data_IF_139969670106
#
_entry.id   IF_139969670106
#
_cell.length_a   1.000
_cell.length_b   1.000
_cell.length_c   1.000
_cell.angle_alpha   90.00
_cell.angle_beta   90.00
_cell.angle_gamma   90.00
#
_symmetry.space_group_name_H-M   'P 1'
#
loop_
_entity.id
_entity.type
_entity.pdbx_description
1 polymer ?
#
# COMPACT_ATOMS: atom_id res chain seq x y z
N UNK A 1 -16.36 -42.75 66.59
CA UNK A 1 -15.24 -41.66 66.65
C UNK A 1 -15.12 -42.06 64.92
N UNK A 2 -16.00 -41.56 63.96
CA UNK A 2 -16.60 -40.65 62.88
C UNK A 2 -14.96 -40.64 61.89
N UNK A 3 -14.90 -41.45 60.89
CA UNK A 3 -14.27 -41.29 59.80
C UNK A 3 -15.49 -40.33 58.70
N UNK A 4 -14.92 -39.16 59.14
CA UNK A 4 -15.51 -38.12 58.11
C UNK A 4 -15.32 -37.07 57.98
N UNK A 5 -14.01 -36.69 57.40
CA UNK A 5 -13.73 -35.28 56.96
C UNK A 5 -12.83 -35.19 55.96
N UNK A 6 -12.32 -36.10 54.94
CA UNK A 6 -11.57 -36.53 54.06
C UNK A 6 -12.15 -36.22 52.32
N UNK A 7 -13.13 -35.63 52.19
CA UNK A 7 -13.89 -34.98 50.96
C UNK A 7 -14.52 -33.41 50.80
N UNK A 8 -14.07 -32.46 51.44
CA UNK A 8 -14.66 -31.53 50.96
C UNK A 8 -13.98 -30.15 51.08
N UNK A 9 -12.86 -30.62 49.90
CA UNK A 9 -11.50 -29.60 49.86
C UNK A 9 -11.47 -29.49 48.83
N UNK A 10 -11.93 -30.05 47.63
CA UNK A 10 -11.73 -30.16 45.68
C UNK A 10 -12.62 -29.61 45.07
N UNK A 11 -13.15 -28.96 46.17
CA UNK A 11 -14.77 -27.85 44.60
C UNK A 11 -14.66 -26.39 44.69
N UNK A 12 -13.48 -26.10 44.56
CA UNK A 12 -13.62 -24.50 44.69
C UNK A 12 -12.34 -23.90 43.52
N UNK A 13 -12.19 -24.83 42.24
CA UNK A 13 -11.22 -24.09 41.63
C UNK A 13 -11.95 -24.48 40.06
N UNK A 14 -13.45 -24.68 40.00
CA UNK A 14 -14.08 -24.38 39.26
C UNK A 14 -14.86 -23.01 38.89
N UNK A 15 -14.83 -21.51 37.45
CA UNK A 15 -15.73 -20.50 37.71
C UNK A 15 -14.99 -19.41 38.46
N UNK A 16 -13.69 -19.53 37.13
CA UNK A 16 -13.40 -17.98 36.38
C UNK A 16 -12.80 -18.34 35.06
N UNK A 17 -13.40 -18.58 34.19
CA UNK A 17 -13.38 -19.16 32.97
C UNK A 17 -14.49 -18.25 31.88
N UNK A 18 -14.46 -17.09 32.64
CA UNK A 18 -15.51 -16.26 31.69
C UNK A 18 -14.42 -15.75 30.03
N UNK A 19 -14.74 -16.92 29.18
CA UNK A 19 -14.66 -16.48 27.78
C UNK A 19 -15.70 -15.77 27.09
N UNK A 20 -15.18 -14.43 27.38
CA UNK A 20 -16.18 -13.29 26.71
C UNK A 20 -15.86 -13.99 25.17
N UNK A 21 -15.89 -14.28 24.53
CA UNK A 21 -15.95 -14.68 22.88
C UNK A 21 -16.51 -13.50 22.37
N UNK A 22 -15.86 -11.96 22.63
CA UNK A 22 -15.71 -10.67 21.63
C UNK A 22 -15.29 -11.50 20.23
N UNK A 23 -16.03 -11.26 19.43
CA UNK A 23 -15.96 -11.68 17.86
C UNK A 23 -15.03 -10.15 17.47
N UNK A 24 -14.05 -10.04 18.18
CA UNK A 24 -13.62 -8.35 17.82
C UNK A 24 -12.57 -9.16 17.08
N UNK A 25 -12.42 -8.88 15.31
CA UNK A 25 -12.04 -9.18 14.09
C UNK A 25 -10.33 -8.65 14.60
N UNK A 26 -9.28 -8.81 13.65
CA UNK A 26 -8.14 -8.44 14.31
C UNK A 26 -8.02 -6.73 14.06
N UNK A 27 -6.55 -6.07 14.81
CA UNK A 27 -6.66 -4.60 14.72
C UNK A 27 -4.87 -4.81 14.42
N UNK A 28 -4.52 -4.03 13.60
CA UNK A 28 -3.33 -3.39 13.20
C UNK A 28 -2.82 -2.30 13.15
N UNK A 29 -2.02 -1.67 13.38
CA UNK A 29 -1.18 -0.71 13.27
C UNK A 29 -0.36 -1.08 11.45
N UNK A 30 -0.36 -0.42 10.48
CA UNK A 30 0.13 -0.42 8.86
C UNK A 30 0.49 0.81 8.80
N UNK A 31 1.86 0.95 8.00
CA UNK A 31 2.59 1.95 7.97
C UNK A 31 2.57 1.85 6.08
N UNK A 32 2.31 2.71 5.61
CA UNK A 32 2.00 3.10 3.72
C UNK A 32 3.34 4.25 3.80
N UNK A 33 4.73 3.87 3.07
CA UNK A 33 5.54 4.72 2.85
C UNK A 33 4.96 5.80 1.25
N UNK A 34 5.74 7.19 1.46
CA UNK A 34 5.58 7.90 0.25
C UNK A 34 5.94 7.71 -1.24
N UNK A 35 6.74 6.78 -1.15
CA UNK A 35 7.68 6.04 -2.48
C UNK A 35 7.30 4.98 -2.63
N UNK A 36 6.12 4.83 -3.52
CA UNK A 36 5.52 3.73 -4.09
C UNK A 36 6.82 2.86 -4.82
N UNK A 37 6.97 1.24 -4.63
CA UNK A 37 8.55 0.67 -5.24
C UNK A 37 7.88 0.21 -6.50
N UNK A 38 9.16 0.06 -7.49
CA UNK A 38 9.40 -0.40 -8.81
C UNK A 38 8.65 -2.06 -8.69
N UNK A 39 7.84 -2.99 -9.55
CA UNK A 39 6.99 -4.03 -9.48
C UNK A 39 8.33 -4.69 -9.43
N UNK A 40 7.88 -6.23 -8.51
CA UNK A 40 9.74 -7.05 -8.99
C UNK A 40 9.45 -7.44 -10.47
N UNK A 41 10.63 -8.11 -11.27
CA UNK A 41 10.66 -8.21 -11.85
C UNK A 41 10.22 -9.66 -12.59
N UNK A 42 8.99 -9.45 -12.93
CA UNK A 42 7.83 -10.80 -13.38
C UNK A 42 7.91 -10.36 -14.95
N UNK A 43 8.45 -10.87 -15.99
CA UNK A 43 8.49 -10.74 -17.58
C UNK A 43 8.71 -9.61 -18.28
N UNK A 44 9.45 -9.11 -17.39
CA UNK A 44 9.86 -8.09 -17.97
C UNK A 44 9.61 -6.85 -17.57
N UNK A 45 8.36 -6.62 -17.20
CA UNK A 45 7.55 -5.31 -16.60
C UNK A 45 8.50 -4.84 -15.45
N UNK A 46 8.61 -3.67 -15.42
CA UNK A 46 9.34 -3.00 -14.03
C UNK A 46 8.62 -1.79 -14.49
N UNK A 47 7.25 -1.17 -13.76
CA UNK A 47 6.42 -0.27 -13.70
C UNK A 47 6.49 -0.06 -11.56
N UNK A 48 5.80 1.24 -12.00
CA UNK A 48 5.40 1.70 -10.16
C UNK A 48 4.18 0.78 -9.48
N UNK A 49 4.72 -0.11 -8.75
CA UNK A 49 3.66 -1.05 -7.61
C UNK A 49 2.87 -0.25 -6.99
N UNK A 50 1.55 -0.83 -6.63
CA UNK A 50 0.83 -0.27 -5.88
C UNK A 50 1.67 -0.22 -4.00
N UNK A 51 1.55 0.63 -3.02
CA UNK A 51 2.59 0.85 -2.08
C UNK A 51 2.07 -0.61 -0.91
N UNK A 52 3.30 -1.12 -0.60
CA UNK A 52 2.81 -2.18 0.55
C UNK A 52 2.26 -1.32 1.86
N UNK A 53 1.33 -2.16 2.44
CA UNK A 53 0.84 -2.37 3.90
C UNK A 53 1.90 -2.78 4.90
N UNK A 54 3.00 -2.32 5.69
CA UNK A 54 4.21 -2.52 6.25
C UNK A 54 3.51 -2.23 7.76
N UNK A 55 3.44 -3.55 8.50
CA UNK A 55 2.96 -3.64 10.01
C UNK A 55 4.75 -3.10 11.00
N UNK A 56 4.67 -2.97 12.43
CA UNK A 56 5.43 -2.23 13.42
C UNK A 56 6.33 -3.25 13.31
N UNK A 57 6.29 -4.68 12.85
CA UNK A 57 7.78 -5.50 12.82
C UNK A 57 8.17 -5.43 11.47
N UNK A 58 8.23 -4.44 10.37
CA UNK A 58 8.34 -4.80 9.16
C UNK A 58 7.56 -5.79 8.14
N UNK A 59 7.15 -6.21 8.42
CA UNK A 59 6.20 -7.39 7.38
C UNK A 59 5.33 -6.78 6.92
N UNK A 60 5.46 -7.49 5.38
CA UNK A 60 4.46 -6.74 4.66
C UNK A 60 3.33 -7.60 4.68
N UNK A 61 2.43 -6.97 4.64
CA UNK A 61 0.55 -7.61 5.24
C UNK A 61 0.07 -7.79 3.84
N UNK A 62 0.44 -7.06 2.61
CA UNK A 62 -0.21 -6.92 1.31
C UNK A 62 -0.02 -5.58 0.64
N UNK A 63 -0.64 -5.22 -0.09
CA UNK A 63 -0.81 -3.67 -0.81
C UNK A 63 -2.33 -2.91 -0.13
N UNK A 64 -2.15 -1.41 -0.58
CA UNK A 64 -3.45 -0.92 -0.16
C UNK A 64 -4.45 -1.32 -1.41
N UNK A 65 -4.38 -2.19 -2.29
CA UNK A 65 -5.29 -2.93 -2.82
C UNK A 65 -6.66 -3.44 -1.94
N UNK A 66 -5.67 -4.04 -0.51
CA UNK A 66 -6.73 -4.75 0.59
C UNK A 66 -7.53 -3.56 1.64
N UNK A 67 -7.24 -2.44 0.92
CA UNK A 67 -8.03 -0.96 1.96
C UNK A 67 -9.06 -0.77 1.38
N UNK A 68 -10.26 -0.64 1.91
CA UNK A 68 -11.89 -0.25 1.81
C UNK A 68 -11.53 1.09 1.23
N UNK A 69 -12.19 1.65 0.45
CA UNK A 69 -12.27 2.94 0.65
C UNK A 69 -10.97 4.08 0.48
N UNK A 70 -9.78 3.47 0.14
CA UNK A 70 -8.69 4.58 0.26
C UNK A 70 -8.39 4.77 -1.18
N UNK A 71 -7.75 5.74 -1.30
CA UNK A 71 -7.31 6.60 -2.26
C UNK A 71 -5.61 6.88 -1.71
N UNK A 72 -4.73 6.23 -2.11
CA UNK A 72 -3.54 6.49 -2.16
C UNK A 72 -2.39 7.97 -2.74
N UNK A 73 -2.47 9.09 -1.98
CA UNK A 73 -1.96 10.17 -2.69
C UNK A 73 -0.37 9.89 -2.72
N UNK A 74 0.29 10.03 -4.13
CA UNK A 74 1.75 9.87 -4.48
C UNK A 74 2.95 11.27 -3.50
N UNK A 75 3.73 10.58 -2.23
CA UNK A 75 4.40 11.05 -1.71
C UNK A 75 4.17 11.64 -0.62
N UNK A 76 2.73 10.95 -0.13
CA UNK A 76 2.05 10.91 1.52
C UNK A 76 2.97 9.50 2.04
N UNK A 77 3.38 10.07 3.09
CA UNK A 77 3.26 8.80 3.82
C UNK A 77 2.06 8.23 5.13
N UNK A 78 1.69 7.14 5.34
CA UNK A 78 0.28 7.25 5.98
C UNK A 78 1.03 6.01 7.10
N UNK A 79 0.29 6.16 8.54
CA UNK A 79 0.07 5.42 9.36
C UNK A 79 -1.52 5.57 10.32
N UNK A 80 -1.71 3.86 9.41
CA UNK A 80 -2.80 3.72 9.76
C UNK A 80 -3.71 2.58 11.00
N UNK A 81 -4.52 2.87 12.07
CA UNK A 81 -4.79 1.75 12.11
C UNK A 81 -6.11 1.36 11.31
N UNK A 82 -5.94 -0.28 11.00
CA UNK A 82 -6.95 -1.21 10.42
C UNK A 82 -7.79 -1.92 10.73
N UNK A 83 -8.47 -2.29 11.21
CA UNK A 83 -9.59 -3.60 11.01
C UNK A 83 -9.57 -5.11 9.85
N UNK A 84 -9.02 -6.31 10.34
CA UNK A 84 -8.96 -6.71 9.28
C UNK A 84 -9.97 -8.04 9.46
N UNK A 85 -10.91 -8.08 8.42
CA UNK A 85 -12.05 -8.32 8.22
C UNK A 85 -11.89 -9.17 7.27
N UNK A 86 -12.37 -10.99 7.31
CA UNK A 86 -12.40 -11.89 6.99
C UNK A 86 -13.94 -11.91 5.88
N UNK A 87 -13.37 -12.27 4.28
CA UNK A 87 -15.06 -12.26 3.61
C UNK A 87 -15.41 -13.87 4.01
N UNK A 88 -16.63 -13.42 3.97
CA UNK A 88 -17.85 -14.87 3.96
C UNK A 88 -17.63 -16.00 2.97
N UNK A 89 -17.54 -15.02 1.77
CA UNK A 89 -17.48 -15.76 0.44
C UNK A 89 -16.56 -15.10 -0.40
N UNK A 90 -15.04 -15.06 -0.38
CA UNK A 90 -14.25 -14.42 -0.63
C UNK A 90 -14.46 -15.11 -2.44
N UNK A 91 -13.98 -13.99 -3.04
CA UNK A 91 -14.18 -14.44 -4.69
C UNK A 91 -12.54 -15.60 -5.23
N UNK A 92 -12.74 -16.16 -5.78
CA UNK A 92 -12.40 -17.40 -6.23
C UNK A 92 -10.48 -16.80 -6.62
N UNK A 93 -10.27 -15.48 -7.14
CA UNK A 93 -9.24 -14.96 -7.53
C UNK A 93 -9.16 -13.66 -7.05
N UNK A 94 -9.74 -13.25 -5.62
CA UNK A 94 -9.40 -12.44 -5.54
C UNK A 94 -8.60 -12.82 -3.84
N UNK A 95 -8.92 -11.58 -2.71
CA UNK A 95 -8.27 -11.45 -1.21
C UNK A 95 -9.22 -12.06 -0.59
N UNK A 96 -9.03 -13.18 0.65
CA UNK A 96 -10.05 -13.73 1.24
C UNK A 96 -10.50 -12.71 2.68
N UNK A 97 -9.54 -11.61 2.74
CA UNK A 97 -10.08 -10.54 3.58
C UNK A 97 -10.17 -8.75 3.03
N UNK A 98 -10.59 -7.99 3.98
CA UNK A 98 -10.17 -6.77 3.28
C UNK A 98 -9.64 -5.76 4.51
N UNK A 99 -9.06 -4.61 4.81
CA UNK A 99 -8.63 -3.90 5.68
C UNK A 99 -9.66 -2.72 5.58
N UNK A 100 -10.10 -2.50 6.74
CA UNK A 100 -11.32 -1.37 6.94
C UNK A 100 -10.37 -0.23 7.60
N UNK A 101 -10.15 1.21 7.56
CA UNK A 101 -9.26 2.20 8.19
C UNK A 101 -10.21 2.20 9.33
N UNK A 102 -9.71 2.08 10.51
CA UNK A 102 -10.61 2.64 11.55
C UNK A 102 -10.40 4.16 11.96
N UNK A 103 -8.97 4.58 11.74
CA UNK A 103 -8.49 5.73 12.31
C UNK A 103 -6.85 6.23 11.38
N UNK A 104 -6.80 7.40 10.91
CA UNK A 104 -5.82 7.88 10.18
C UNK A 104 -4.64 8.33 11.92
N UNK A 105 -3.82 7.39 12.02
CA UNK A 105 -2.89 7.85 13.38
C UNK A 105 -2.17 9.15 12.67
N UNK A 106 -1.13 8.73 11.28
CA UNK A 106 -0.33 10.10 10.99
C UNK A 106 -0.38 9.55 9.54
N UNK A 107 -0.81 11.22 8.62
CA UNK A 107 -0.64 11.26 7.22
C UNK A 107 0.12 12.60 6.91
N UNK A 108 1.63 12.24 6.50
CA UNK A 108 2.74 13.47 6.46
C UNK A 108 3.19 13.34 4.97
N UNK A 109 2.99 14.42 4.57
CA UNK A 109 3.65 14.40 2.70
C UNK A 109 4.99 15.29 2.59
N UNK A 110 5.67 13.98 1.83
CA UNK A 110 6.86 14.89 1.72
C UNK A 110 7.44 16.26 1.21
N UNK A 111 8.61 16.69 1.32
CA UNK A 111 9.02 18.37 1.29
C UNK A 111 8.41 18.30 -0.41
N UNK A 112 7.65 19.79 -0.64
CA UNK A 112 8.06 20.33 -1.99
C UNK A 112 9.75 20.12 -2.08
N UNK A 113 10.44 19.64 -3.97
CA UNK A 113 11.45 19.56 -3.76
C UNK A 113 12.43 18.03 -3.26
N UNK A 114 11.37 17.27 -3.20
CA UNK A 114 11.65 15.86 -2.82
C UNK A 114 12.00 15.08 -3.90
N UNK A 115 12.95 14.43 -4.39
CA UNK A 115 12.98 13.50 -5.51
C UNK A 115 12.88 12.02 -5.14
N UNK A 116 12.01 11.92 -6.22
CA UNK A 116 12.16 10.27 -6.14
C UNK A 116 12.77 9.48 -7.93
N UNK A 117 14.04 8.56 -7.64
CA UNK A 117 14.51 7.75 -8.56
C UNK A 117 14.11 6.48 -9.18
N UNK A 118 13.68 6.03 -10.21
CA UNK A 118 13.23 4.78 -10.85
C UNK A 118 14.25 4.42 -11.58
N UNK A 119 14.99 3.81 -11.43
CA UNK A 119 16.20 3.59 -12.23
C UNK A 119 16.23 2.43 -13.64
N UNK A 120 15.25 2.07 -13.38
CA UNK A 120 14.79 0.64 -14.67
C UNK A 120 13.62 0.30 -14.62
N UNK A 121 12.77 1.81 -15.38
CA UNK A 121 11.37 1.41 -15.62
C UNK A 121 11.48 0.80 -17.14
N UNK A 122 10.89 -0.35 -17.35
CA UNK A 122 10.73 -0.87 -18.58
C UNK A 122 9.77 -0.68 -19.51
N UNK A 123 9.89 0.41 -20.73
CA UNK A 123 9.34 0.27 -21.69
C UNK A 123 7.66 -0.54 -22.17
N UNK A 124 7.13 -1.40 -21.80
CA UNK A 124 6.23 -2.38 -22.19
C UNK A 124 5.21 -2.23 -21.37
N UNK A 125 3.95 -2.75 -22.51
CA UNK A 125 2.42 -2.73 -21.93
C UNK A 125 2.29 -1.23 -21.44
N UNK A 126 2.09 -0.31 -22.29
CA UNK A 126 1.80 1.15 -22.01
C UNK A 126 2.07 1.36 -20.68
N UNK A 127 3.76 1.15 -20.20
CA UNK A 127 4.27 1.78 -19.15
C UNK A 127 4.14 3.21 -18.73
N UNK A 128 4.55 3.87 -19.47
CA UNK A 128 4.23 5.50 -19.44
C UNK A 128 3.45 5.75 -20.43
N UNK A 129 1.90 6.27 -20.47
CA UNK A 129 0.83 6.83 -20.90
C UNK A 129 0.69 8.38 -21.13
N UNK A 130 0.47 8.89 -21.92
CA UNK A 130 -0.23 10.43 -22.40
C UNK A 130 -1.95 9.95 -21.64
N UNK A 131 -2.74 10.96 -20.91
CA UNK A 131 -3.90 11.35 -20.42
C UNK A 131 -4.12 12.36 -21.07
N UNK A 132 -3.76 13.14 -20.71
CA UNK A 132 -4.36 14.64 -21.20
C UNK A 132 -3.05 15.75 -21.24
N UNK A 133 -3.16 17.29 -21.75
CA UNK A 133 -1.92 18.01 -21.66
C UNK A 133 -1.62 18.19 -20.57
N UNK A 134 -0.34 18.10 -20.26
CA UNK A 134 0.73 17.89 -18.91
C UNK A 134 0.32 16.98 -17.97
N UNK A 135 -0.72 15.86 -18.55
CA UNK A 135 -0.41 14.81 -17.62
C UNK A 135 -0.09 13.45 -18.29
N UNK A 136 0.52 12.89 -18.16
CA UNK A 136 0.53 11.61 -17.96
C UNK A 136 0.61 10.18 -16.89
N UNK A 137 1.09 8.97 -17.30
CA UNK A 137 0.73 7.84 -15.83
C UNK A 137 1.66 7.39 -16.51
N UNK A 138 2.70 6.90 -15.16
CA UNK A 138 2.93 5.34 -15.07
C UNK A 138 2.20 4.47 -14.02
N UNK A 139 1.31 3.65 -14.92
CA UNK A 139 -0.28 3.15 -13.99
C UNK A 139 0.18 2.45 -12.77
N UNK A 140 -0.42 2.43 -11.89
CA UNK A 140 -1.25 3.50 -11.40
C UNK A 140 -1.63 4.99 -11.06
N UNK A 141 -0.17 5.27 -11.15
CA UNK A 141 -0.41 6.61 -10.55
C UNK A 141 -0.02 7.81 -11.61
N UNK A 142 -0.74 8.84 -11.81
CA UNK A 142 -0.71 10.05 -12.56
C UNK A 142 0.76 11.36 -11.99
N UNK A 143 0.94 12.03 -12.93
CA UNK A 143 2.01 12.86 -13.15
C UNK A 143 2.18 13.76 -14.13
N UNK A 144 2.44 15.05 -13.38
CA UNK A 144 2.34 16.47 -14.48
C UNK A 144 3.96 16.28 -15.29
N UNK A 145 4.23 16.52 -16.22
CA UNK A 145 5.58 16.71 -16.72
C UNK A 145 5.74 17.97 -16.78
N UNK A 146 6.99 18.38 -16.63
CA UNK A 146 7.66 19.74 -16.37
C UNK A 146 7.88 20.23 -18.10
N UNK A 147 7.68 21.07 -17.89
CA UNK A 147 7.74 22.20 -19.48
C UNK A 147 9.28 22.05 -20.08
N UNK A 148 10.17 21.43 -19.46
CA UNK A 148 11.57 21.22 -20.18
C UNK A 148 11.81 20.07 -20.36
N UNK A 149 10.95 19.16 -19.85
CA UNK A 149 11.14 17.77 -20.20
C UNK A 149 10.32 16.97 -21.28
N UNK A 150 10.60 16.13 -21.88
CA UNK A 150 9.90 15.43 -23.28
C UNK A 150 9.24 14.47 -23.24
N UNK A 151 8.02 14.43 -22.24
CA UNK A 151 7.44 13.38 -21.90
C UNK A 151 6.54 12.92 -23.09
N UNK A 152 6.45 13.80 -24.16
CA UNK A 152 5.56 13.11 -25.31
C UNK A 152 6.27 12.09 -26.03
N UNK A 153 7.78 12.02 -26.45
CA UNK A 153 8.90 11.40 -26.53
C UNK A 153 8.52 9.58 -26.01
N UNK A 154 8.61 9.72 -24.54
CA UNK A 154 8.97 8.45 -23.36
C UNK A 154 7.18 8.11 -23.52
N UNK A 155 6.25 8.78 -23.89
CA UNK A 155 5.32 8.30 -24.50
C UNK A 155 5.17 7.26 -25.76
N UNK A 156 5.35 8.09 -26.48
CA UNK A 156 5.65 7.13 -27.66
C UNK A 156 6.48 5.70 -28.00
N UNK A 157 7.38 5.95 -27.32
CA UNK A 157 8.11 4.90 -26.30
C UNK A 157 7.73 3.73 -25.63
N UNK A 158 6.67 4.14 -25.58
CA UNK A 158 6.42 3.50 -23.95
C UNK A 158 6.06 1.57 -24.06
N UNK A 159 6.32 1.44 -25.50
CA UNK A 159 6.05 -0.02 -25.66
C UNK A 159 7.44 -0.23 -26.68
N UNK A 160 8.32 -0.07 -26.66
CA UNK A 160 9.74 0.06 -27.53
C UNK A 160 10.53 -1.13 -26.82
N UNK A 161 10.35 -1.46 -25.51
CA UNK A 161 11.23 -2.65 -25.35
C UNK A 161 12.24 -1.78 -24.62
N UNK A 162 12.64 -0.56 -24.57
CA UNK A 162 13.75 0.13 -23.65
C UNK A 162 13.60 0.15 -21.93
N UNK A 163 14.50 0.60 -21.19
CA UNK A 163 15.09 0.88 -20.21
C UNK A 163 15.22 2.05 -20.00
N UNK A 164 14.65 2.79 -19.22
CA UNK A 164 14.95 4.13 -19.15
C UNK A 164 15.01 4.67 -17.47
N UNK A 165 15.42 5.33 -16.51
CA UNK A 165 15.44 5.57 -15.68
C UNK A 165 14.58 7.04 -15.91
N UNK A 166 13.54 7.16 -14.89
CA UNK A 166 12.59 8.39 -14.55
C UNK A 166 13.12 8.88 -13.17
N UNK A 167 13.13 10.57 -13.12
CA UNK A 167 12.90 11.15 -11.86
C UNK A 167 11.76 11.87 -11.69
N UNK A 168 11.10 11.87 -10.86
CA UNK A 168 9.86 12.32 -10.35
C UNK A 168 10.40 13.58 -8.86
N UNK A 169 9.41 14.67 -9.06
CA UNK A 169 9.90 15.17 -8.24
C UNK A 169 8.40 15.98 -7.63
N UNK A 170 8.16 16.14 -5.85
CA UNK A 170 6.94 16.79 -5.62
C UNK A 170 6.96 18.07 -5.70
N UNK A 171 5.95 18.30 -6.11
CA UNK A 171 5.70 20.03 -6.85
C UNK A 171 4.47 20.56 -5.93
N UNK A 172 3.59 19.11 -5.66
CA UNK A 172 2.51 19.74 -4.65
C UNK A 172 0.85 19.58 -5.85
N UNK A 173 0.10 20.38 -4.97
CA UNK A 173 -1.25 20.67 -6.17
C UNK A 173 -1.83 18.79 -5.64
N UNK A 174 -2.83 19.13 -6.88
CA UNK A 174 -3.48 17.79 -6.72
C UNK A 174 -2.96 16.58 -7.33
N UNK A 175 -2.41 16.94 -8.50
CA UNK A 175 -1.52 16.14 -9.02
C UNK A 175 0.16 16.26 -8.58
N UNK A 176 0.35 15.41 -6.86
CA UNK A 176 1.48 16.24 -5.96
C UNK A 176 3.05 16.02 -6.62
N UNK A 177 3.39 15.22 -7.62
CA UNK A 177 4.33 14.73 -8.71
C UNK A 177 4.89 15.23 -9.67
N UNK A 178 5.90 15.47 -10.29
CA UNK A 178 5.72 16.05 -11.52
C UNK A 178 7.45 15.26 -12.06
N UNK A 179 6.87 14.41 -13.62
CA UNK A 179 8.63 14.03 -14.02
C UNK A 179 9.48 15.44 -14.72
N UNK A 180 10.31 15.06 -13.70
CA UNK A 180 11.32 16.27 -13.90
C UNK A 180 12.08 15.61 -14.84
N UNK A 181 12.95 14.24 -15.18
CA UNK A 181 14.16 14.09 -16.07
C UNK A 181 13.37 12.48 -16.59
N UNK A 182 14.06 12.32 -17.57
CA UNK A 182 14.00 10.89 -18.03
C UNK A 182 15.08 10.77 -19.38
N UNK A 183 15.40 9.50 -18.97
CA UNK A 183 16.77 9.25 -20.15
C UNK A 183 16.76 7.55 -20.88
#
# INVERSE_FOLDING_TARGET
>A
MDNRYLLCLLLILALVGCNSSDNDNERLTVTIGSNPPLCPPTNEFRTICSPYLINESGGIQGTIALLVDFEYEFGTEYELLVEIVELADPPADGFSAEYRILEVLREEQDAIGTIYNYESVTLIHDAFVFIEEGVYSLPPHNFLCADDVDCDTLADMANSGGVVSIELTMTGGEIPVTVTNWN
#
